data_IF_741453719552
#
_entry.id   IF_741453719552
#
_cell.length_a   1.000
_cell.length_b   1.000
_cell.length_c   1.000
_cell.angle_alpha   90.00
_cell.angle_beta   90.00
_cell.angle_gamma   90.00
#
_symmetry.space_group_name_H-M   'P 1'
#
loop_
_entity.id
_entity.type
_entity.pdbx_description
1 polymer ?
#
# COMPACT_ATOMS: atom_id res chain seq x y z
N UNK A 1 -76.99 -15.78 -11.44
CA UNK A 1 -75.54 -16.64 -11.76
C UNK A 1 -74.38 -15.70 -12.13
N UNK A 2 -73.80 -15.28 -11.27
CA UNK A 2 -72.23 -14.67 -11.02
C UNK A 2 -70.75 -15.61 -11.46
N UNK A 3 -70.31 -15.63 -12.22
CA UNK A 3 -69.06 -16.03 -12.59
C UNK A 3 -68.00 -15.15 -11.30
N UNK A 4 -67.37 -15.62 -10.54
CA UNK A 4 -66.21 -15.02 -9.81
C UNK A 4 -64.96 -15.92 -10.76
N UNK A 5 -64.05 -15.05 -11.42
CA UNK A 5 -63.18 -15.47 -12.42
C UNK A 5 -61.71 -15.27 -11.27
N UNK A 6 -60.93 -16.39 -11.14
CA UNK A 6 -59.99 -16.49 -10.05
C UNK A 6 -58.56 -16.41 -11.44
N UNK A 7 -58.16 -14.83 -10.91
CA UNK A 7 -56.49 -14.79 -11.60
C UNK A 7 -56.24 -14.99 -10.75
N UNK A 8 -54.91 -16.20 -10.76
CA UNK A 8 -53.73 -16.57 -10.15
C UNK A 8 -52.88 -15.92 -10.56
N UNK A 9 -51.88 -15.05 -9.65
CA UNK A 9 -50.79 -14.22 -9.95
C UNK A 9 -49.54 -14.96 -9.96
N UNK A 10 -48.99 -15.95 -10.62
CA UNK A 10 -47.24 -16.74 -10.46
C UNK A 10 -46.55 -15.62 -10.22
N UNK A 11 -45.96 -15.25 -8.95
CA UNK A 11 -45.13 -14.14 -8.71
C UNK A 11 -43.88 -14.89 -9.33
N UNK A 12 -43.06 -14.96 -10.32
CA UNK A 12 -41.75 -15.47 -10.66
C UNK A 12 -40.41 -14.52 -9.80
N UNK A 13 -39.79 -15.14 -8.93
CA UNK A 13 -39.12 -14.84 -7.95
C UNK A 13 -37.94 -14.86 -8.75
N UNK A 14 -37.74 -13.92 -9.21
CA UNK A 14 -36.04 -13.67 -9.84
C UNK A 14 -34.81 -13.16 -8.87
N UNK A 15 -34.58 -14.72 -8.55
CA UNK A 15 -33.27 -14.59 -7.79
C UNK A 15 -32.40 -14.12 -8.36
N UNK A 16 -31.70 -12.89 -8.58
CA UNK A 16 -30.68 -11.87 -8.85
C UNK A 16 -29.61 -12.57 -8.16
N UNK A 17 -28.70 -13.79 -8.58
CA UNK A 17 -27.21 -13.88 -8.07
C UNK A 17 -27.04 -12.47 -8.12
N UNK A 18 -26.21 -12.33 -7.21
CA UNK A 18 -25.37 -11.38 -6.89
C UNK A 18 -23.95 -12.08 -7.59
N UNK A 19 -23.07 -12.10 -8.25
CA UNK A 19 -22.14 -12.25 -8.79
C UNK A 19 -21.30 -11.21 -8.17
N UNK A 20 -20.75 -11.33 -7.12
CA UNK A 20 -19.77 -10.77 -6.34
C UNK A 20 -18.76 -10.62 -7.50
N UNK A 21 -18.80 -8.72 -7.44
CA UNK A 21 -17.71 -8.21 -8.77
C UNK A 21 -16.56 -8.37 -7.79
N UNK A 22 -15.66 -8.96 -9.00
CA UNK A 22 -14.53 -8.94 -8.28
C UNK A 22 -13.65 -7.93 -7.51
N UNK A 23 -13.69 -7.83 -6.26
CA UNK A 23 -13.19 -6.77 -5.53
C UNK A 23 -11.54 -5.95 -6.56
N UNK A 24 -11.17 -4.65 -7.25
CA UNK A 24 -10.39 -4.57 -7.28
C UNK A 24 -9.35 -4.80 -6.44
N UNK A 25 -8.11 -5.62 -6.41
CA UNK A 25 -6.42 -5.38 -5.52
C UNK A 25 -5.50 -4.27 -6.12
N UNK A 26 -5.31 -3.86 -5.19
CA UNK A 26 -4.05 -2.63 -5.85
C UNK A 26 -2.82 -4.04 -5.17
N UNK A 27 -1.52 -3.82 -5.73
CA UNK A 27 -0.28 -4.59 -5.15
C UNK A 27 0.76 -3.58 -6.18
N UNK A 28 2.07 -3.26 -5.46
CA UNK A 28 2.52 -2.68 -6.16
C UNK A 28 3.68 -2.29 -4.70
N UNK A 29 4.51 -1.25 -4.84
CA UNK A 29 5.47 -0.91 -4.05
C UNK A 29 5.65 0.85 -3.99
N UNK A 30 6.23 1.21 -2.87
CA UNK A 30 6.64 2.58 -2.64
C UNK A 30 7.75 2.73 -2.91
N UNK A 31 7.95 3.60 -4.71
CA UNK A 31 8.88 3.70 -5.37
C UNK A 31 9.45 5.12 -5.09
N UNK A 32 9.45 5.60 -4.45
CA UNK A 32 9.63 7.84 -4.38
C UNK A 32 11.29 7.48 -4.79
N UNK A 33 11.63 6.65 -4.39
CA UNK A 33 13.12 6.92 -4.80
C UNK A 33 14.22 6.65 -6.13
N UNK A 34 12.79 5.34 -6.53
CA UNK A 34 13.57 5.40 -7.92
C UNK A 34 14.19 6.09 -9.18
N UNK A 35 13.58 7.68 -8.77
CA UNK A 35 14.49 8.49 -9.61
C UNK A 35 15.66 8.54 -9.62
N UNK A 36 16.03 8.99 -8.04
CA UNK A 36 17.32 8.95 -7.36
C UNK A 36 17.99 7.79 -7.68
N UNK A 37 17.61 6.52 -7.70
CA UNK A 37 18.46 5.52 -7.97
C UNK A 37 19.33 5.24 -9.01
N UNK A 38 18.07 5.88 -9.87
CA UNK A 38 18.57 5.91 -11.34
C UNK A 38 19.69 7.16 -12.20
N UNK A 39 19.76 7.93 -11.30
CA UNK A 39 20.86 9.03 -11.65
C UNK A 39 22.14 8.18 -11.18
N UNK A 40 22.38 7.29 -10.24
CA UNK A 40 23.74 6.13 -9.97
C UNK A 40 24.13 5.80 -11.20
N UNK A 41 23.21 5.53 -12.44
CA UNK A 41 23.57 4.43 -13.39
C UNK A 41 23.82 2.96 -13.00
N UNK A 42 22.81 2.60 -11.57
CA UNK A 42 23.45 1.41 -11.14
C UNK A 42 22.36 0.57 -12.00
N UNK A 43 22.04 -0.60 -12.82
CA UNK A 43 21.05 -1.14 -13.34
C UNK A 43 20.78 -2.45 -12.92
N UNK A 44 19.36 -2.18 -12.96
CA UNK A 44 18.33 -3.26 -11.79
C UNK A 44 18.29 -4.36 -12.80
N UNK A 45 18.46 -5.80 -12.49
CA UNK A 45 18.49 -6.34 -13.14
C UNK A 45 17.58 -8.09 -12.72
N UNK A 46 16.47 -8.31 -13.91
CA UNK A 46 16.12 -9.52 -13.41
C UNK A 46 16.26 -11.15 -12.66
N UNK A 47 16.24 -11.68 -12.17
CA UNK A 47 16.66 -12.87 -11.60
C UNK A 47 17.98 -13.14 -12.56
N UNK A 48 17.40 -13.71 -13.60
CA UNK A 48 18.25 -14.32 -14.31
C UNK A 48 19.86 -13.24 -14.60
N UNK A 49 19.67 -12.44 -14.18
CA UNK A 49 20.54 -11.32 -14.46
C UNK A 49 20.56 -10.61 -16.08
N UNK A 50 19.58 -10.31 -16.47
CA UNK A 50 18.89 -9.47 -17.66
C UNK A 50 19.06 -8.11 -17.31
N UNK A 51 19.04 -6.68 -17.80
CA UNK A 51 18.89 -5.36 -17.44
C UNK A 51 17.81 -5.29 -17.53
N UNK A 52 16.80 -4.71 -16.61
CA UNK A 52 15.78 -3.73 -16.67
C UNK A 52 16.00 -2.38 -16.49
N UNK A 53 15.34 -2.57 -17.87
CA UNK A 53 16.03 -0.82 -18.58
C UNK A 53 14.88 0.13 -18.36
N UNK A 54 13.58 0.10 -17.26
CA UNK A 54 12.66 0.82 -16.98
C UNK A 54 12.01 -0.37 -15.83
N UNK A 55 12.07 0.48 -14.67
CA UNK A 55 11.55 -0.58 -13.68
C UNK A 55 10.38 -0.34 -13.40
N UNK A 56 9.68 0.84 -13.64
CA UNK A 56 7.74 1.50 -13.84
C UNK A 56 7.61 0.18 -14.61
N UNK A 57 7.72 0.39 -16.16
CA UNK A 57 7.12 -0.46 -17.31
C UNK A 57 7.35 -2.07 -16.54
N UNK A 58 8.42 -2.64 -15.92
CA UNK A 58 9.03 -3.83 -15.83
C UNK A 58 8.17 -4.04 -14.74
N UNK A 59 7.60 -3.22 -13.69
CA UNK A 59 6.53 -3.68 -12.71
C UNK A 59 5.54 -4.06 -13.18
N UNK A 60 4.61 -2.87 -14.12
CA UNK A 60 3.37 -3.01 -14.26
C UNK A 60 3.31 -4.49 -15.29
N UNK A 61 4.39 -4.50 -16.40
CA UNK A 61 4.58 -5.41 -17.84
C UNK A 61 4.90 -7.36 -16.98
N UNK A 62 5.65 -7.09 -15.92
CA UNK A 62 6.67 -8.43 -15.60
C UNK A 62 5.85 -8.54 -14.07
N UNK A 63 5.87 -7.83 -13.10
CA UNK A 63 5.83 -8.44 -12.26
C UNK A 63 4.03 -8.38 -11.82
N UNK A 64 3.68 -7.89 -12.39
CA UNK A 64 2.02 -7.81 -12.86
C UNK A 64 1.68 -6.94 -11.69
N UNK A 65 2.25 -5.47 -11.26
CA UNK A 65 1.79 -4.48 -10.26
C UNK A 65 0.72 -3.84 -11.25
N UNK A 66 -0.59 -3.45 -10.30
CA UNK A 66 -1.03 -2.46 -10.85
C UNK A 66 -1.28 -1.08 -10.09
N UNK A 67 -0.15 -1.37 -8.69
CA UNK A 67 -0.21 -0.05 -8.31
C UNK A 67 1.25 0.43 -7.72
N UNK A 68 1.13 1.86 -7.71
CA UNK A 68 2.53 2.56 -7.18
C UNK A 68 2.33 3.45 -6.03
N UNK A 69 3.15 3.76 -5.12
CA UNK A 69 2.86 5.01 -3.59
C UNK A 69 3.98 5.58 -3.91
N UNK A 70 4.20 7.39 -4.50
CA UNK A 70 4.71 8.03 -3.81
C UNK A 70 4.32 9.07 -2.86
N UNK A 71 5.65 9.28 -2.01
CA UNK A 71 5.74 10.37 -0.95
C UNK A 71 5.69 11.84 -1.44
N UNK A 72 5.26 12.40 -1.10
CA UNK A 72 5.46 14.14 -1.16
C UNK A 72 5.44 15.17 -0.05
N UNK A 73 6.75 15.59 0.14
CA UNK A 73 7.62 16.12 1.15
C UNK A 73 6.82 17.81 0.41
N UNK A 74 6.94 18.70 1.73
CA UNK A 74 6.93 20.18 1.48
C UNK A 74 8.25 21.06 0.73
N UNK A 75 9.25 20.97 1.36
CA UNK A 75 10.00 21.59 1.21
C UNK A 75 11.54 20.47 1.72
N UNK A 76 11.67 19.52 0.84
CA UNK A 76 12.46 18.50 1.28
C UNK A 76 14.17 18.47 1.24
N UNK A 77 14.68 19.64 0.79
CA UNK A 77 15.79 20.08 0.45
C UNK A 77 16.93 20.47 1.86
N UNK A 78 16.37 20.18 2.45
CA UNK A 78 16.85 20.63 4.01
C UNK A 78 17.62 19.24 4.51
N UNK A 79 18.37 19.64 5.46
CA UNK A 79 18.91 19.05 6.24
C UNK A 79 17.96 18.43 7.58
N UNK A 80 17.74 17.35 7.81
CA UNK A 80 16.53 16.39 8.89
C UNK A 80 16.77 16.82 10.20
N UNK A 81 16.16 17.65 10.80
CA UNK A 81 16.49 18.79 11.72
C UNK A 81 16.86 18.25 13.53
N UNK A 82 16.09 17.05 12.97
CA UNK A 82 16.98 16.13 14.31
C UNK A 82 17.96 15.62 14.64
N UNK A 83 18.65 14.92 13.18
CA UNK A 83 19.98 14.29 13.05
C UNK A 83 20.91 15.36 12.22
N UNK A 84 20.75 16.29 11.54
CA UNK A 84 21.64 17.20 10.91
C UNK A 84 22.18 15.92 9.44
N UNK A 85 21.24 14.89 9.15
CA UNK A 85 21.46 14.53 7.64
C UNK A 85 19.96 14.48 6.57
N UNK A 86 20.80 14.52 5.58
CA UNK A 86 19.67 13.90 4.48
C UNK A 86 19.39 12.47 5.11
N UNK A 87 18.16 12.21 4.60
CA UNK A 87 17.48 11.02 4.43
C UNK A 87 16.54 10.10 3.55
N UNK A 88 16.78 10.51 2.27
CA UNK A 88 16.02 10.68 1.01
C UNK A 88 14.86 11.62 1.01
N UNK A 89 15.07 12.91 1.60
CA UNK A 89 13.77 13.51 1.32
C UNK A 89 14.25 14.42 0.02
N UNK A 90 13.67 13.79 -0.99
CA UNK A 90 14.27 14.65 -2.12
C UNK A 90 12.88 14.68 -3.24
N UNK A 91 11.65 14.50 -2.53
CA UNK A 91 10.22 14.26 -3.09
C UNK A 91 9.73 15.81 -3.09
N UNK A 92 10.19 16.79 -3.59
CA UNK A 92 9.51 17.87 -4.14
C UNK A 92 8.39 17.76 -5.12
N UNK A 93 8.00 18.58 -5.60
CA UNK A 93 6.26 18.19 -6.19
C UNK A 93 7.22 18.19 -7.44
N UNK A 94 7.56 18.51 -8.41
CA UNK A 94 8.30 18.00 -9.36
C UNK A 94 8.77 16.92 -10.06
N UNK A 95 9.41 16.34 -8.74
CA UNK A 95 10.07 15.13 -8.79
C UNK A 95 8.84 14.00 -8.79
N UNK A 96 7.84 14.31 -8.02
CA UNK A 96 7.01 13.67 -7.43
C UNK A 96 5.54 13.77 -9.08
N UNK A 97 5.64 14.74 -9.51
CA UNK A 97 4.92 15.26 -11.05
C UNK A 97 5.04 14.06 -11.96
N UNK A 98 6.74 14.30 -12.28
CA UNK A 98 7.45 13.36 -13.26
C UNK A 98 7.43 11.37 -12.81
N UNK A 99 7.49 11.37 -11.53
CA UNK A 99 7.67 9.54 -11.34
C UNK A 99 6.00 9.51 -11.30
N UNK A 100 5.04 10.19 -10.63
CA UNK A 100 3.45 10.20 -10.92
C UNK A 100 3.08 9.77 -12.71
N UNK A 101 3.43 10.47 -13.32
CA UNK A 101 3.22 10.38 -14.73
C UNK A 101 3.63 9.54 -15.50
N UNK A 102 5.60 8.68 -14.94
CA UNK A 102 5.23 7.58 -15.71
C UNK A 102 4.74 6.63 -15.10
N UNK A 103 4.36 6.47 -13.98
CA UNK A 103 3.16 5.26 -13.19
C UNK A 103 1.71 5.92 -14.17
N UNK A 104 1.59 6.87 -14.33
CA UNK A 104 0.08 6.68 -15.22
C UNK A 104 0.50 6.31 -16.33
N UNK A 105 1.41 6.81 -16.91
CA UNK A 105 1.51 6.34 -18.46
C UNK A 105 1.95 4.90 -18.48
N UNK A 106 2.22 4.05 -17.78
CA UNK A 106 2.34 2.49 -16.86
C UNK A 106 1.37 1.89 -17.09
N UNK A 107 -0.04 2.68 -16.96
CA UNK A 107 -1.43 2.20 -16.58
C UNK A 107 -1.57 1.58 -15.32
N UNK A 108 -0.70 2.40 -14.30
CA UNK A 108 -0.87 1.77 -12.96
C UNK A 108 -1.96 2.74 -12.11
N UNK A 109 -2.36 2.60 -11.07
CA UNK A 109 -3.14 3.54 -10.02
C UNK A 109 -1.68 4.07 -9.54
N UNK A 110 -2.01 5.25 -8.88
CA UNK A 110 -1.10 6.20 -8.68
C UNK A 110 -1.80 6.68 -6.92
N UNK A 111 -1.09 5.91 -5.97
CA UNK A 111 -1.17 6.34 -4.52
C UNK A 111 -0.21 7.72 -4.21
N UNK A 112 -0.50 8.71 -4.16
CA UNK A 112 -0.10 10.02 -3.31
C UNK A 112 -0.21 10.10 -2.30
N UNK A 113 1.47 10.10 -1.33
CA UNK A 113 1.30 10.28 0.05
C UNK A 113 1.51 11.88 0.50
N UNK A 114 0.94 12.77 0.90
CA UNK A 114 1.22 13.60 1.75
C UNK A 114 2.11 13.30 2.93
N UNK A 115 3.23 13.69 2.82
CA UNK A 115 3.88 13.86 4.68
C UNK A 115 3.38 15.65 5.22
N UNK A 116 3.27 16.31 4.65
CA UNK A 116 2.81 17.55 4.91
C UNK A 116 4.04 18.35 6.36
N UNK A 117 5.37 17.69 5.41
CA UNK A 117 6.30 17.72 6.35
C UNK A 117 7.74 17.97 5.37
N UNK A 118 8.66 18.74 5.82
CA UNK A 118 10.36 19.12 4.88
C UNK A 118 10.82 17.76 4.84
N UNK A 119 10.65 17.16 6.24
CA UNK A 119 11.23 15.40 5.95
C UNK A 119 10.35 14.27 6.86
N UNK A 120 10.94 13.21 6.85
CA UNK A 120 10.22 11.85 7.06
C UNK A 120 9.28 12.66 8.07
N UNK A 121 7.91 12.13 8.01
CA UNK A 121 6.40 12.26 8.85
C UNK A 121 6.54 10.87 9.30
N UNK A 122 6.09 10.50 10.88
CA UNK A 122 6.13 9.17 11.20
C UNK A 122 5.85 8.98 12.73
N UNK A 123 5.43 8.37 13.76
CA UNK A 123 4.51 8.73 14.90
C UNK A 123 5.31 9.13 15.49
N UNK A 124 6.79 9.40 15.74
CA UNK A 124 7.57 10.17 16.45
C UNK A 124 8.20 11.75 15.89
N UNK A 125 7.63 11.70 14.52
CA UNK A 125 7.93 13.02 13.70
C UNK A 125 6.82 13.18 13.35
N UNK A 126 5.99 14.42 13.30
CA UNK A 126 5.29 15.16 12.97
C UNK A 126 5.17 16.57 12.65
N UNK A 127 6.11 17.34 12.87
CA UNK A 127 6.81 18.43 12.95
C UNK A 127 5.83 19.47 11.63
N UNK A 128 5.69 20.37 12.21
CA UNK A 128 4.87 21.51 11.29
C UNK A 128 6.34 22.17 10.33
N UNK A 129 6.53 22.05 8.85
CA UNK A 129 7.39 22.21 7.85
C UNK A 129 7.72 23.67 7.89
N UNK A 130 9.21 24.03 7.74
CA UNK A 130 9.86 25.51 7.97
C UNK A 130 9.08 26.48 8.04
N UNK A 131 8.49 26.16 6.87
CA UNK A 131 8.10 27.88 6.32
C UNK A 131 6.29 28.18 7.04
N UNK A 132 6.11 27.01 7.44
CA UNK A 132 4.96 27.29 8.29
C UNK A 132 5.08 27.52 9.78
N UNK A 133 5.80 27.11 10.43
CA UNK A 133 6.29 27.82 11.45
C UNK A 133 5.79 28.96 12.59
N UNK A 134 5.83 30.00 11.38
CA UNK A 134 4.99 31.51 12.13
C UNK A 134 3.69 31.60 11.92
N UNK A 135 2.91 30.26 11.33
CA UNK A 135 1.57 30.84 10.79
C UNK A 135 1.01 30.55 12.32
N UNK A 136 -0.35 31.44 12.41
CA UNK A 136 -1.34 31.17 13.39
C UNK A 136 -2.65 29.96 12.63
N UNK A 137 -3.13 29.45 14.03
CA UNK A 137 -3.89 27.78 13.66
C UNK A 137 -4.45 27.75 12.79
N UNK A 138 -5.40 29.44 12.44
CA UNK A 138 -6.48 28.98 11.36
C UNK A 138 -5.62 29.74 10.15
N UNK A 139 -4.42 30.15 9.80
CA UNK A 139 -3.32 29.89 8.63
C UNK A 139 -2.98 29.19 8.47
N UNK A 140 -2.70 27.66 9.15
CA UNK A 140 -1.96 26.18 9.18
C UNK A 140 -3.31 25.88 8.56
N UNK A 141 -4.53 25.62 9.36
CA UNK A 141 -6.06 24.98 8.37
C UNK A 141 -5.94 25.54 6.83
N UNK A 142 -6.13 26.58 6.62
CA UNK A 142 -6.22 27.11 5.22
C UNK A 142 -4.68 27.31 4.31
N UNK A 143 -3.67 27.23 4.86
CA UNK A 143 -2.17 26.86 4.19
C UNK A 143 -2.32 25.36 3.89
N UNK A 144 -2.80 24.41 4.71
CA UNK A 144 -3.13 22.86 4.63
C UNK A 144 -4.18 22.90 3.42
N UNK A 145 -5.05 23.24 2.89
CA UNK A 145 -5.77 23.44 1.73
C UNK A 145 -5.30 23.46 0.63
N UNK A 146 -4.70 24.82 0.72
CA UNK A 146 -4.32 25.88 -0.20
C UNK A 146 -3.36 24.87 -0.85
N UNK A 147 -2.37 24.27 -0.55
CA UNK A 147 -1.18 23.42 -0.59
C UNK A 147 -1.63 22.68 -1.18
N UNK A 148 -2.67 21.53 -0.63
CA UNK A 148 -3.35 20.24 -0.99
C UNK A 148 -3.35 20.57 -2.54
N UNK A 149 -4.43 21.79 -2.65
CA UNK A 149 -5.50 22.16 -3.76
C UNK A 149 -3.83 22.52 -4.62
N UNK A 150 -3.08 23.21 -4.47
CA UNK A 150 -2.21 23.46 -5.45
C UNK A 150 -1.45 21.93 -6.14
N UNK A 151 -0.47 21.26 -5.36
CA UNK A 151 0.03 20.20 -5.49
C UNK A 151 -0.67 19.57 -6.30
N UNK A 152 -2.41 19.06 -5.95
CA UNK A 152 -2.74 18.12 -7.15
C UNK A 152 -3.06 18.91 -8.38
N UNK A 153 -3.43 20.12 -7.92
CA UNK A 153 -3.37 20.64 -9.74
C UNK A 153 -2.39 20.95 -10.77
N UNK A 154 -1.31 20.81 -9.97
CA UNK A 154 0.02 20.99 -10.91
C UNK A 154 -0.20 19.21 -10.75
N UNK A 155 -0.65 18.35 -10.43
CA UNK A 155 0.35 16.95 -10.80
C UNK A 155 -1.47 16.39 -11.94
N UNK A 156 -2.03 17.22 -11.42
CA UNK A 156 -3.34 16.81 -12.57
C UNK A 156 -2.77 17.37 -14.19
N UNK A 157 -2.16 18.66 -14.50
CA UNK A 157 -2.10 19.60 -15.18
C UNK A 157 -0.64 19.00 -15.74
N UNK A 158 0.22 17.77 -14.89
CA UNK A 158 1.56 17.62 -15.26
C UNK A 158 0.99 15.67 -16.11
N UNK A 159 -0.18 15.58 -16.02
CA UNK A 159 -0.79 14.30 -16.27
C UNK A 159 -0.51 13.16 -15.31
N UNK A 160 -0.18 13.38 -14.18
CA UNK A 160 -0.40 12.61 -12.77
C UNK A 160 -1.13 12.62 -12.29
N UNK A 161 -2.45 12.41 -12.24
CA UNK A 161 -3.58 12.62 -11.42
C UNK A 161 -3.64 11.46 -10.86
N UNK A 162 -3.28 11.58 -9.33
CA UNK A 162 -3.76 10.54 -8.42
C UNK A 162 -5.06 9.61 -7.95
N UNK A 163 -4.69 8.14 -7.80
CA UNK A 163 -6.43 7.69 -7.67
C UNK A 163 -6.51 7.37 -6.36
N UNK A 164 -5.38 7.51 -5.57
CA UNK A 164 -5.90 7.35 -3.90
C UNK A 164 -4.66 8.50 -3.57
N UNK A 165 -5.36 9.40 -2.41
CA UNK A 165 -4.42 10.65 -1.62
C UNK A 165 -4.53 9.84 -0.20
N UNK A 166 -3.28 9.70 0.19
CA UNK A 166 -3.06 9.93 1.54
C UNK A 166 -2.68 11.06 2.35
N UNK A 167 -3.57 10.92 3.37
CA UNK A 167 -3.59 12.66 3.81
C UNK A 167 -2.54 12.16 5.24
N UNK A 168 -1.65 12.55 5.00
CA UNK A 168 -0.84 12.64 6.20
C UNK A 168 -0.09 11.37 6.28
N UNK A 169 1.06 10.84 6.52
CA UNK A 169 2.06 9.54 6.64
C UNK A 169 1.96 9.33 7.98
N UNK A 170 1.53 7.77 8.53
CA UNK A 170 1.19 7.66 10.51
C UNK A 170 1.04 8.32 11.49
N UNK A 171 0.15 8.56 10.98
CA UNK A 171 -0.67 10.14 11.91
C UNK A 171 -1.65 9.76 13.24
N UNK A 172 -1.36 8.52 13.60
CA UNK A 172 -1.80 7.66 14.64
C UNK A 172 -1.85 8.94 16.12
N UNK A 173 -1.05 9.93 16.10
CA UNK A 173 -0.73 10.65 17.34
C UNK A 173 -1.16 12.10 16.48
N UNK A 174 -1.64 12.19 15.20
CA UNK A 174 -2.25 13.44 15.11
C UNK A 174 -0.98 13.79 14.45
N UNK A 175 -1.01 15.22 13.29
CA UNK A 175 -0.30 15.91 12.06
C UNK A 175 0.13 17.34 12.57
N UNK A 176 1.18 17.53 12.02
CA UNK A 176 1.73 19.39 12.09
C UNK A 176 1.79 19.92 13.38
N UNK A 177 2.84 19.27 14.28
CA UNK A 177 2.81 19.58 15.59
C UNK A 177 3.85 20.78 15.59
N UNK A 178 3.59 21.70 16.81
CA UNK A 178 4.13 22.79 17.18
C UNK A 178 5.28 21.96 17.87
N UNK A 179 6.61 22.49 18.06
CA UNK A 179 7.57 21.93 18.31
C UNK A 179 8.40 20.30 17.79
N UNK A 180 9.06 19.67 18.73
CA UNK A 180 9.11 18.49 18.93
C UNK A 180 8.58 17.35 19.71
N UNK A 181 8.70 15.95 19.19
CA UNK A 181 7.69 15.08 19.81
C UNK A 181 8.04 14.70 21.42
N UNK A 182 8.50 15.79 21.89
CA UNK A 182 8.90 15.45 23.75
C UNK A 182 8.39 16.73 23.72
N UNK A 183 8.49 17.87 23.30
CA UNK A 183 7.82 19.00 23.82
C UNK A 183 6.22 19.69 23.42
N UNK A 184 5.60 18.62 22.21
CA UNK A 184 4.38 19.43 21.82
C UNK A 184 3.22 19.02 22.72
N UNK A 185 2.25 19.99 22.80
CA UNK A 185 0.96 19.78 23.52
C UNK A 185 0.29 19.11 22.13
N UNK A 186 0.30 19.10 21.10
CA UNK A 186 -0.50 18.96 20.13
C UNK A 186 -0.94 17.85 19.94
N UNK A 187 -0.80 16.73 20.06
CA UNK A 187 -0.66 15.19 20.17
C UNK A 187 -2.09 15.09 20.69
N UNK A 188 -2.55 13.77 19.41
CA UNK A 188 -4.16 13.01 19.95
C UNK A 188 -3.45 11.66 20.32
N UNK A 189 -3.93 10.92 20.96
CA UNK A 189 -3.68 9.47 21.30
C UNK A 189 -4.80 8.45 20.77
N UNK A 190 -4.20 7.50 20.42
CA UNK A 190 -5.14 6.45 19.38
C UNK A 190 -6.05 5.70 20.62
N UNK A 191 -5.67 5.48 21.31
CA UNK A 191 -6.59 4.97 23.01
C UNK A 191 -7.29 5.58 23.16
N UNK A 192 -7.29 6.90 23.27
CA UNK A 192 -8.00 7.83 23.75
C UNK A 192 -9.26 8.22 22.99
N UNK A 193 -10.31 8.20 23.82
CA UNK A 193 -11.53 8.88 23.67
C UNK A 193 -11.31 10.25 23.67
N UNK A 194 -11.93 10.96 22.00
CA UNK A 194 -11.78 12.49 21.58
C UNK A 194 -11.91 13.15 22.90
N UNK A 195 -12.80 12.33 23.54
CA UNK A 195 -13.40 13.59 25.35
C UNK A 195 -12.33 13.93 26.36
N UNK A 196 -11.40 13.26 25.79
CA UNK A 196 -9.84 13.18 27.26
C UNK A 196 -9.35 14.67 26.27
N UNK A 197 -8.81 14.44 25.67
CA UNK A 197 -8.91 16.19 24.93
C UNK A 197 -9.09 16.80 23.74
N UNK A 198 -10.25 17.05 24.01
CA UNK A 198 -10.97 17.38 22.33
C UNK A 198 -10.44 18.23 21.81
N UNK A 199 -9.86 19.51 22.24
CA UNK A 199 -9.01 20.30 21.54
C UNK A 199 -8.00 20.23 20.79
N UNK A 200 -7.26 18.97 20.61
CA UNK A 200 -6.60 18.49 20.09
C UNK A 200 -7.21 17.21 18.86
N UNK A 201 -8.04 16.80 19.28
CA UNK A 201 -8.60 15.74 18.26
C UNK A 201 -9.48 16.74 17.60
N UNK A 202 -10.49 17.88 17.85
CA UNK A 202 -10.70 18.65 17.07
C UNK A 202 -10.13 19.63 15.81
N UNK A 203 -8.65 19.62 16.59
CA UNK A 203 -7.35 20.77 15.88
C UNK A 203 -7.26 19.80 14.71
N UNK A 204 -6.92 18.68 15.02
CA UNK A 204 -6.34 17.10 14.23
C UNK A 204 -7.49 16.76 13.11
N UNK A 205 -8.45 17.20 13.61
CA UNK A 205 -9.42 16.60 12.55
C UNK A 205 -9.83 17.60 11.20
N UNK A 206 -9.66 19.00 11.60
CA UNK A 206 -9.56 20.20 11.16
C UNK A 206 -8.75 20.14 9.92
N UNK A 207 -7.82 19.90 10.37
CA UNK A 207 -6.44 19.38 9.28
C UNK A 207 -6.97 18.95 9.07
N UNK A 208 -7.31 17.65 8.80
CA UNK A 208 -7.74 16.26 7.87
C UNK A 208 -8.89 17.19 6.91
N UNK A 209 -9.84 16.97 7.45
CA UNK A 209 -11.00 17.77 6.81
C UNK A 209 -10.53 18.70 5.48
N UNK A 210 -9.80 19.99 5.83
CA UNK A 210 -9.44 20.81 4.98
C UNK A 210 -8.32 19.97 3.97
N UNK A 211 -7.47 18.84 4.26
CA UNK A 211 -6.69 18.12 3.00
C UNK A 211 -7.80 17.61 2.30
N UNK A 212 -9.03 16.69 2.70
CA UNK A 212 -9.86 15.90 2.16
C UNK A 212 -10.52 17.01 1.24
N UNK A 213 -11.04 18.49 1.82
CA UNK A 213 -11.97 19.27 1.07
C UNK A 213 -11.35 19.65 -0.47
N UNK A 214 -9.75 19.97 0.17
CA UNK A 214 -9.06 20.21 -1.16
C UNK A 214 -8.69 19.14 -2.13
N UNK A 215 -8.73 17.91 -2.01
CA UNK A 215 -8.99 16.19 -2.72
C UNK A 215 -10.30 16.38 -3.27
N UNK A 216 -11.21 16.53 -2.60
CA UNK A 216 -12.51 16.31 -3.42
C UNK A 216 -13.07 17.54 -4.17
N UNK A 217 -12.50 18.97 -4.29
CA UNK A 217 -12.23 20.19 -5.26
C UNK A 217 -11.26 19.49 -6.45
N UNK A 218 -10.05 19.08 -6.63
CA UNK A 218 -9.33 19.03 -7.55
C UNK A 218 -9.34 17.49 -8.57
N UNK A 219 -9.93 16.75 -7.54
CA UNK A 219 -9.58 15.08 -7.94
C UNK A 219 -10.75 14.13 -6.96
N UNK A 220 -12.35 14.59 -7.96
CA UNK A 220 -13.40 13.86 -6.86
C UNK A 220 -13.16 12.82 -6.88
N UNK A 221 -12.30 12.02 -8.36
CA UNK A 221 -12.50 10.71 -8.49
C UNK A 221 -11.77 9.81 -7.27
N UNK A 222 -10.90 10.77 -6.85
CA UNK A 222 -9.54 10.02 -6.09
C UNK A 222 -9.80 9.64 -4.25
N UNK A 223 -10.09 8.57 -4.00
CA UNK A 223 -10.16 7.65 -2.80
C UNK A 223 -9.03 8.66 -2.00
N UNK A 224 -9.68 8.61 -0.83
CA UNK A 224 -8.69 9.41 0.09
C UNK A 224 -8.78 8.36 1.67
N UNK A 225 -7.56 8.01 1.68
CA UNK A 225 -6.70 7.39 2.85
C UNK A 225 -6.26 7.76 3.83
N UNK A 226 -6.82 7.23 5.10
CA UNK A 226 -6.15 7.67 6.55
C UNK A 226 -5.34 6.81 7.00
N UNK A 227 -3.81 6.94 7.12
CA UNK A 227 -2.63 6.08 7.44
C UNK A 227 -2.45 6.03 8.90
N UNK A 228 -2.37 4.83 9.30
CA UNK A 228 -1.72 4.83 10.95
C UNK A 228 -0.82 3.59 10.88
N UNK A 229 -0.13 3.52 12.18
CA UNK A 229 0.84 2.28 12.18
C UNK A 229 0.87 1.30 13.49
N UNK A 230 -0.41 1.27 13.76
CA UNK A 230 -1.45 0.74 15.11
C UNK A 230 -1.63 -0.31 15.36
N UNK A 231 -1.49 -1.17 14.14
CA UNK A 231 -1.86 -2.67 13.47
C UNK A 231 -1.38 -3.79 14.50
N UNK A 232 -0.72 -3.71 15.76
CA UNK A 232 -0.15 -4.86 17.17
C UNK A 232 -2.00 -3.92 17.89
N UNK A 233 -2.21 -2.97 17.71
CA UNK A 233 -2.97 -2.95 18.43
C UNK A 233 -4.43 -2.30 18.09
N UNK A 234 -5.44 -3.40 17.98
CA UNK A 234 -7.35 -3.35 17.62
C UNK A 234 -7.64 -2.52 18.40
N UNK A 235 -7.85 -2.27 19.20
CA UNK A 235 -8.49 -1.48 20.33
C UNK A 235 -7.76 0.17 19.78
N UNK A 236 -6.78 0.32 19.07
CA UNK A 236 -5.99 1.59 19.21
C UNK A 236 -6.41 1.92 17.65
N UNK A 237 -6.72 1.28 16.96
CA UNK A 237 -6.82 1.32 15.41
C UNK A 237 -8.73 1.66 15.48
N UNK A 238 -9.70 0.58 16.16
CA UNK A 238 -10.82 1.03 16.17
C UNK A 238 -11.52 2.55 17.18
N UNK A 239 -10.33 2.89 17.60
CA UNK A 239 -11.04 3.84 18.93
C UNK A 239 -10.55 5.14 18.19
N UNK A 240 -9.31 5.04 17.18
CA UNK A 240 -8.77 6.53 16.31
C UNK A 240 -9.47 6.73 15.74
N UNK A 241 -10.08 5.39 14.79
CA UNK A 241 -10.95 5.99 13.22
C UNK A 241 -12.01 6.12 13.82
N UNK A 242 -12.66 5.79 15.09
CA UNK A 242 -14.41 5.97 16.37
C UNK A 242 -14.32 7.70 16.28
N UNK A 243 -13.06 7.87 16.44
CA UNK A 243 -12.73 9.80 16.96
C UNK A 243 -12.81 10.58 15.86
N UNK A 244 -12.49 10.29 14.74
CA UNK A 244 -12.20 10.48 13.38
C UNK A 244 -14.11 10.90 12.97
N UNK A 245 -14.78 9.49 12.94
CA UNK A 245 -15.85 9.22 12.32
C UNK A 245 -17.13 10.03 13.27
N UNK A 246 -16.42 10.57 14.63
CA UNK A 246 -17.22 11.65 15.73
C UNK A 246 -17.57 12.96 15.25
N UNK A 247 -16.22 13.46 14.50
CA UNK A 247 -16.13 14.64 13.99
C UNK A 247 -16.41 14.39 12.10
N UNK A 248 -16.85 13.84 11.78
CA UNK A 248 -17.22 13.95 10.38
C UNK A 248 -15.82 13.72 9.22
N UNK A 249 -15.06 12.85 9.85
CA UNK A 249 -13.63 13.40 8.63
C UNK A 249 -14.14 12.68 7.48
N UNK A 250 -13.95 13.26 6.03
CA UNK A 250 -14.65 12.52 4.66
C UNK A 250 -13.09 11.76 4.71
N UNK A 251 -13.11 10.29 4.43
CA UNK A 251 -11.85 9.56 4.08
C UNK A 251 -12.74 8.23 3.59
N UNK A 252 -12.28 7.37 2.18
CA UNK A 252 -12.81 6.84 1.85
C UNK A 252 -11.99 5.16 2.18
N UNK A 253 -10.34 4.83 2.73
CA UNK A 253 -10.04 3.87 3.02
C UNK A 253 -8.96 3.89 4.27
N UNK A 254 -9.01 2.85 4.66
CA UNK A 254 -8.09 3.17 6.11
C UNK A 254 -6.74 2.22 5.89
N UNK A 255 -5.64 3.04 5.64
CA UNK A 255 -4.39 2.70 5.41
C UNK A 255 -3.72 2.26 6.78
N UNK A 256 -2.86 0.75 6.64
CA UNK A 256 -2.12 0.61 7.53
C UNK A 256 -0.98 0.10 7.27
N UNK A 257 0.50 0.54 8.12
CA UNK A 257 1.64 -0.25 8.28
C UNK A 257 1.81 -1.33 8.72
N UNK A 258 2.44 -1.78 8.23
CA UNK A 258 2.84 -3.86 8.49
C UNK A 258 3.82 -3.92 8.64
N UNK A 259 4.32 -3.94 9.49
CA UNK A 259 5.92 -4.72 9.82
C UNK A 259 5.96 -5.86 10.73
N UNK A 260 5.94 -6.91 10.41
CA UNK A 260 5.72 -8.03 11.76
C UNK A 260 6.79 -7.90 12.74
N UNK A 261 8.13 -6.90 12.37
CA UNK A 261 8.67 -7.06 13.53
C UNK A 261 8.89 -5.73 14.55
N UNK A 262 7.55 -4.76 14.14
CA UNK A 262 7.19 -4.34 15.06
C UNK A 262 5.51 -4.03 15.49
N UNK A 263 4.96 -5.01 14.50
CA UNK A 263 3.42 -4.56 14.56
C UNK A 263 2.89 -6.04 14.74
N UNK A 264 3.90 -6.96 15.09
CA UNK A 264 2.62 -8.19 15.13
C UNK A 264 2.92 -9.56 13.96
N UNK A 265 2.56 -10.68 14.62
CA UNK A 265 2.52 -11.40 13.98
C UNK A 265 1.72 -11.83 12.67
N UNK A 266 1.82 -12.17 11.34
CA UNK A 266 0.96 -12.12 10.66
C UNK A 266 -0.26 -13.41 10.96
N UNK A 267 -0.03 -14.25 12.07
CA UNK A 267 -0.88 -15.36 12.32
C UNK A 267 -2.13 -14.81 13.60
N UNK A 268 -1.92 -13.51 14.36
CA UNK A 268 -2.28 -13.21 15.22
C UNK A 268 -2.50 -11.55 15.53
N UNK A 269 -1.78 -10.99 15.07
CA UNK A 269 -2.10 -9.33 15.40
C UNK A 269 -2.31 -8.86 14.54
N UNK A 270 -2.24 -8.96 12.99
CA UNK A 270 -2.69 -8.38 12.14
C UNK A 270 -3.81 -8.91 11.83
N UNK A 271 -4.49 -10.16 11.90
CA UNK A 271 -5.78 -10.57 11.62
C UNK A 271 -6.60 -9.70 12.71
N UNK A 272 -6.22 -10.32 13.89
CA UNK A 272 -7.50 -9.67 15.16
C UNK A 272 -7.77 -8.06 14.61
N UNK A 273 -6.66 -7.89 14.26
CA UNK A 273 -6.70 -5.73 13.81
C UNK A 273 -7.93 -5.69 12.62
N UNK A 274 -7.57 -6.40 11.32
CA UNK A 274 -8.25 -6.17 10.47
C UNK A 274 -9.45 -6.63 10.66
N UNK A 275 -9.75 -7.57 11.33
CA UNK A 275 -11.74 -8.30 11.96
C UNK A 275 -11.96 -7.15 13.12
N UNK A 276 -11.58 -6.91 12.93
CA UNK A 276 -12.22 -5.61 14.67
C UNK A 276 -12.57 -4.13 13.82
N UNK A 277 -11.49 -4.20 12.77
CA UNK A 277 -11.39 -2.76 12.02
C UNK A 277 -12.92 -3.04 10.80
N UNK A 278 -13.06 -3.89 10.00
CA UNK A 278 -14.07 -4.38 9.44
C UNK A 278 -15.06 -4.43 10.42
N UNK A 279 -15.11 -5.21 11.12
CA UNK A 279 -15.92 -5.59 12.27
C UNK A 279 -16.96 -3.87 12.44
N UNK A 280 -15.97 -3.02 12.77
CA UNK A 280 -16.19 -1.50 13.46
C UNK A 280 -16.51 -0.80 12.27
N UNK A 281 -16.20 -0.65 11.14
CA UNK A 281 -16.10 -0.19 9.96
C UNK A 281 -16.59 -0.83 8.27
N UNK A 282 -17.77 -1.89 8.50
CA UNK A 282 -17.69 -2.71 6.99
C UNK A 282 -17.71 -2.03 5.94
N UNK A 283 -18.20 -0.91 5.78
CA UNK A 283 -17.59 0.28 4.70
C UNK A 283 -16.80 1.06 4.35
N UNK A 284 -15.25 0.35 5.34
CA UNK A 284 -14.64 0.87 4.83
C UNK A 284 -13.20 -0.07 4.20
N UNK A 285 -12.98 0.06 3.20
CA UNK A 285 -11.90 -0.96 2.69
C UNK A 285 -10.45 -1.17 3.56
N UNK A 286 -9.83 -1.93 3.54
CA UNK A 286 -8.54 -1.50 4.18
C UNK A 286 -7.21 -2.03 3.10
N UNK A 287 -6.11 -1.00 3.33
CA UNK A 287 -4.85 -1.09 2.37
C UNK A 287 -3.66 -1.09 3.48
N UNK A 288 -3.23 -1.81 3.32
CA UNK A 288 -1.67 -2.08 3.43
C UNK A 288 -0.97 -1.41 2.82
N UNK A 289 -0.67 -0.09 3.21
CA UNK A 289 0.12 1.27 2.49
C UNK A 289 1.57 1.27 2.65
N UNK A 290 1.95 0.06 3.48
CA UNK A 290 3.64 -0.18 3.56
C UNK A 290 3.62 -1.58 4.60
N UNK A 291 4.13 -2.07 4.17
CA UNK A 291 5.16 -2.90 4.23
C UNK A 291 6.77 -3.83 3.92
N UNK A 292 7.79 -3.82 4.92
CA UNK A 292 9.19 -4.59 4.13
C UNK A 292 9.43 -5.89 5.15
N UNK A 293 10.67 -6.30 4.53
CA UNK A 293 10.92 -7.59 5.57
C UNK A 293 12.78 -7.28 5.55
N UNK A 294 13.05 -7.51 6.29
CA UNK A 294 14.70 -8.01 6.55
C UNK A 294 15.25 -9.09 5.62
N UNK A 295 16.65 -8.57 4.83
CA UNK A 295 17.01 -9.81 4.03
C UNK A 295 18.52 -9.99 4.08
N UNK A 296 19.07 -9.36 5.16
CA UNK A 296 20.19 -9.74 5.38
C UNK A 296 20.69 -9.73 6.85
N UNK A 297 20.58 -8.71 7.39
CA UNK A 297 20.47 -8.67 9.02
C UNK A 297 19.57 -7.99 9.69
N UNK A 298 19.65 -8.73 10.94
CA UNK A 298 18.08 -8.41 11.65
C UNK A 298 18.77 -7.08 12.77
N UNK A 299 18.11 -5.94 12.85
CA UNK A 299 18.71 -5.09 14.01
C UNK A 299 18.48 -5.88 15.46
N UNK A 300 19.36 -5.23 16.17
CA UNK A 300 20.04 -5.43 17.52
C UNK A 300 19.17 -4.70 18.85
N UNK A 301 18.17 -3.78 17.96
CA UNK A 301 17.18 -2.91 18.78
C UNK A 301 15.98 -2.66 18.17
N UNK A 302 15.03 -1.92 18.74
CA UNK A 302 13.66 -1.26 18.08
C UNK A 302 12.86 -1.91 17.85
N UNK A 303 13.36 -3.42 18.02
CA UNK A 303 12.31 -4.47 17.59
C UNK A 303 11.32 -5.59 19.07
N UNK A 304 10.18 -5.39 18.72
CA UNK A 304 9.02 -5.55 19.30
C UNK A 304 8.69 -7.25 19.64
N UNK A 305 9.04 -7.98 17.99
CA UNK A 305 8.25 -9.00 17.71
C UNK A 305 9.73 -9.83 17.31
N UNK A 306 10.28 -10.61 17.46
CA UNK A 306 11.39 -11.43 17.08
C UNK A 306 10.62 -12.59 16.01
N UNK A 307 10.82 -12.39 14.68
CA UNK A 307 10.08 -13.41 13.55
C UNK A 307 11.50 -14.59 13.01
N UNK A 308 11.99 -14.05 13.87
CA UNK A 308 13.68 -15.26 12.85
C UNK A 308 13.09 -16.44 12.31
N UNK A 309 12.61 -17.27 13.56
CA UNK A 309 12.34 -18.37 13.69
C UNK A 309 11.69 -18.93 12.36
N UNK A 310 10.49 -17.98 11.76
CA UNK A 310 9.61 -18.37 10.92
C UNK A 310 10.02 -17.96 9.46
N UNK A 311 10.85 -16.36 9.61
CA UNK A 311 11.46 -16.00 8.65
C UNK A 311 12.77 -15.36 8.86
N UNK A 312 13.70 -16.29 8.59
CA UNK A 312 15.63 -15.93 8.97
C UNK A 312 15.42 -14.61 8.12
N UNK A 313 16.38 -13.82 8.16
CA UNK A 313 16.71 -11.97 7.74
C UNK A 313 17.97 -12.80 6.87
N UNK A 314 16.54 -12.90 5.64
CA UNK A 314 17.57 -13.67 4.29
C UNK A 314 16.68 -13.08 3.66
N UNK A 315 17.50 -13.43 2.11
CA UNK A 315 16.31 -13.03 0.77
C UNK A 315 15.25 -14.17 0.71
N UNK A 316 15.46 -15.42 1.23
CA UNK A 316 14.71 -16.59 1.11
C UNK A 316 13.86 -15.99 2.19
N UNK A 317 13.90 -16.00 3.31
CA UNK A 317 12.97 -15.23 4.65
C UNK A 317 12.29 -14.39 4.24
N UNK A 318 12.44 -13.27 3.72
CA UNK A 318 12.21 -12.48 3.02
C UNK A 318 10.71 -12.54 1.96
N UNK A 319 11.09 -13.85 0.84
CA UNK A 319 10.31 -14.28 -0.41
C UNK A 319 9.52 -15.01 0.46
N UNK A 320 9.87 -15.64 1.57
CA UNK A 320 8.67 -16.79 2.45
C UNK A 320 7.26 -15.73 3.41
N UNK A 321 8.11 -14.47 3.93
CA UNK A 321 7.15 -13.58 4.51
C UNK A 321 6.41 -13.35 3.54
N UNK A 322 6.56 -12.91 2.41
CA UNK A 322 5.78 -11.93 1.20
C UNK A 322 4.84 -13.04 0.39
N UNK A 323 5.10 -13.93 0.25
CA UNK A 323 4.38 -15.17 0.19
C UNK A 323 3.07 -15.68 1.26
N UNK A 324 3.43 -15.75 2.39
CA UNK A 324 2.80 -15.59 3.43
C UNK A 324 1.67 -14.84 3.91
N UNK A 325 2.36 -13.18 4.09
CA UNK A 325 1.64 -12.25 3.67
C UNK A 325 0.30 -12.26 2.81
N UNK A 326 0.68 -12.35 1.30
CA UNK A 326 0.16 -12.52 0.24
C UNK A 326 -1.49 -13.34 0.51
N UNK A 327 -0.92 -14.55 0.92
CA UNK A 327 -2.08 -15.96 1.13
C UNK A 327 -2.79 -14.91 1.99
N UNK A 328 -2.41 -14.28 3.25
CA UNK A 328 -3.25 -13.86 4.24
C UNK A 328 -3.70 -12.91 3.61
N UNK A 329 -3.62 -11.57 3.34
CA UNK A 329 -4.55 -10.63 2.51
C UNK A 329 -5.72 -10.98 2.02
N UNK A 330 -5.62 -12.62 1.32
CA UNK A 330 -6.04 -12.93 0.01
C UNK A 330 -7.71 -13.35 0.83
N UNK A 331 -7.42 -14.06 2.09
CA UNK A 331 -8.61 -14.22 2.96
C UNK A 331 -9.46 -13.44 3.36
N UNK A 332 -9.07 -11.94 2.95
CA UNK A 332 -10.05 -10.83 3.57
C UNK A 332 -10.42 -10.12 2.06
N UNK A 333 -11.86 -10.04 1.75
CA UNK A 333 -12.48 -9.59 0.86
C UNK A 333 -12.24 -7.80 1.00
N UNK A 334 -12.45 -7.53 1.97
CA UNK A 334 -12.37 -5.97 2.21
C UNK A 334 -10.88 -5.49 2.75
N UNK A 335 -9.67 -6.32 2.63
CA UNK A 335 -8.40 -5.57 2.18
C UNK A 335 -7.96 -5.75 0.55
N UNK A 336 -7.77 -4.92 0.32
CA UNK A 336 -7.92 -4.23 -1.36
C UNK A 336 -6.36 -3.95 -1.84
N UNK A 337 -5.81 -3.50 -0.77
CA UNK A 337 -4.16 -2.72 -1.42
C UNK A 337 -3.35 -3.63 -0.49
N UNK A 338 -2.05 -3.80 -1.14
CA UNK A 338 -0.75 -3.77 -0.48
C UNK A 338 0.45 -2.91 -1.46
N UNK A 339 1.21 -2.35 -0.13
CA UNK A 339 2.27 -1.61 -1.30
C UNK A 339 3.74 -1.79 -0.61
N UNK A 340 4.85 -2.88 -0.89
CA UNK A 340 5.74 -2.79 -0.03
C UNK A 340 6.74 -1.70 -0.40
N UNK A 341 6.98 -1.01 1.19
CA UNK A 341 7.95 -0.06 1.08
C UNK A 341 9.36 0.11 1.09
N UNK A 342 9.83 0.43 0.06
CA UNK A 342 11.18 0.36 -0.16
C UNK A 342 11.68 -0.41 -1.26
N UNK A 343 10.55 -0.82 -2.23
CA UNK A 343 11.04 -2.19 -3.14
C UNK A 343 12.85 -2.05 -4.07
N UNK A 344 12.76 -0.96 -4.24
CA UNK A 344 13.72 -0.12 -5.46
C UNK A 344 15.16 0.06 -4.88
N UNK A 345 15.45 -0.24 -3.70
CA UNK A 345 16.91 0.00 -3.00
C UNK A 345 17.70 -1.13 -3.80
N UNK A 346 18.69 -0.94 -4.63
CA UNK A 346 19.74 -2.23 -5.20
C UNK A 346 20.87 -1.66 -5.13
N UNK A 347 21.42 -1.18 -3.78
CA UNK A 347 23.07 -1.06 -3.89
C UNK A 347 23.39 -0.04 -4.84
N UNK A 348 23.28 0.87 -5.21
CA UNK A 348 23.46 1.80 -5.92
C UNK A 348 24.54 2.92 -5.39
N UNK A 349 25.32 3.57 -6.02
CA UNK A 349 26.59 4.33 -5.14
C UNK A 349 27.14 3.61 -4.16
N UNK A 350 27.18 1.88 -4.06
CA UNK A 350 28.24 1.05 -3.65
C UNK A 350 28.87 2.05 -2.48
N UNK A 351 30.15 2.03 -1.87
CA UNK A 351 31.26 2.98 -1.13
C UNK A 351 30.53 4.01 -1.30
N UNK A 352 30.22 5.15 -1.82
CA UNK A 352 30.12 6.07 -2.03
C UNK A 352 28.70 6.73 -1.39
N UNK A 353 28.14 5.42 -0.88
CA UNK A 353 26.67 5.86 -0.14
C UNK A 353 27.30 6.05 1.11
N UNK A 354 26.94 7.21 1.42
CA UNK A 354 27.15 8.24 2.84
C UNK A 354 25.99 8.44 3.46
N UNK A 355 25.97 9.22 4.77
CA UNK A 355 25.04 9.91 5.19
C UNK A 355 24.57 11.33 4.64
N UNK A 356 24.88 11.81 3.71
CA UNK A 356 24.97 13.02 2.56
C UNK A 356 24.37 12.75 1.47
N UNK A 357 23.71 11.35 0.80
CA UNK A 357 22.99 10.66 0.36
C UNK A 357 21.80 9.98 0.31
N UNK A 358 21.68 9.46 -0.49
CA UNK A 358 19.56 9.54 -0.35
C UNK A 358 19.46 8.45 0.52
N UNK A 359 20.10 7.31 1.23
CA UNK A 359 20.07 5.83 1.84
C UNK A 359 20.64 6.05 3.15
N UNK A 360 19.82 5.76 4.27
CA UNK A 360 20.61 4.84 5.42
C UNK A 360 20.68 3.75 5.81
N UNK A 361 21.96 3.05 6.28
CA UNK A 361 22.33 1.96 5.93
C UNK A 361 21.02 0.92 6.62
N UNK A 362 20.36 1.14 7.53
CA UNK A 362 18.82 0.59 8.03
C UNK A 362 18.38 0.05 7.34
N UNK A 363 17.70 0.81 5.90
CA UNK A 363 17.24 1.00 4.91
C UNK A 363 17.45 -0.40 3.84
N UNK A 364 19.05 -0.53 3.62
CA UNK A 364 19.62 -1.32 2.48
C UNK A 364 19.11 -2.65 2.63
N UNK A 365 18.85 -3.13 3.76
CA UNK A 365 18.38 -4.23 4.06
C UNK A 365 17.13 -4.80 4.43
N UNK A 366 16.43 -4.19 3.55
CA UNK A 366 14.79 -4.58 3.17
C UNK A 366 14.41 -4.31 1.52
N UNK A 367 15.47 -4.23 0.73
CA UNK A 367 14.84 -3.60 -0.91
C UNK A 367 15.23 -4.93 -1.31
N UNK A 368 14.73 -5.21 -2.36
CA UNK A 368 14.01 -6.48 -3.38
C UNK A 368 15.09 -6.48 -4.26
N UNK A 369 16.35 -6.07 -4.46
CA UNK A 369 17.85 -6.36 -5.36
C UNK A 369 18.59 -6.58 -4.15
N UNK A 370 19.46 -7.53 -4.62
CA UNK A 370 20.60 -7.55 -4.17
C UNK A 370 21.89 -6.37 -4.57
N UNK A 371 22.40 -5.76 -3.28
CA UNK A 371 23.12 -4.43 -3.50
C UNK A 371 24.53 -4.56 -4.29
N UNK A 372 25.27 -6.07 -4.33
CA UNK A 372 26.23 -6.56 -4.80
C UNK A 372 26.34 -6.81 -6.44
N UNK A 373 25.22 -7.34 -6.96
CA UNK A 373 25.17 -7.79 -8.08
C UNK A 373 23.78 -7.36 -9.01
N UNK A 374 22.99 -6.77 -7.98
CA UNK A 374 21.38 -5.82 -8.74
C UNK A 374 20.60 -6.88 -9.23
N UNK A 375 20.50 -8.33 -8.72
CA UNK A 375 19.43 -9.08 -9.39
C UNK A 375 18.55 -8.76 -8.50
N UNK A 376 17.12 -9.02 -9.15
CA UNK A 376 16.45 -9.25 -7.97
C UNK A 376 16.45 -10.52 -7.41
N UNK A 377 15.26 -10.04 -6.11
CA UNK A 377 15.61 -11.13 -5.11
C UNK A 377 13.45 -11.55 -5.57
N UNK A 378 13.77 -13.42 -5.39
CA UNK A 378 12.46 -13.54 -5.14
C UNK A 378 11.50 -13.18 -5.10
N UNK A 379 11.38 -12.09 -3.45
CA UNK A 379 10.36 -12.00 -3.18
C UNK A 379 9.62 -10.86 -3.97
N UNK A 380 10.45 -10.22 -4.94
CA UNK A 380 9.76 -8.86 -5.57
C UNK A 380 8.45 -9.47 -6.81
N UNK A 381 8.92 -10.53 -6.92
CA UNK A 381 7.67 -11.24 -7.86
C UNK A 381 6.41 -11.62 -7.00
N UNK A 382 6.59 -11.94 -6.17
CA UNK A 382 5.31 -12.37 -4.65
C UNK A 382 4.61 -11.07 -4.96
N UNK A 383 4.87 -10.15 -5.09
CA UNK A 383 4.26 -9.02 -4.34
C UNK A 383 2.03 -8.69 -5.88
N UNK A 384 2.98 -8.89 -6.88
CA UNK A 384 1.75 -8.25 -8.34
C UNK A 384 0.71 -10.41 -7.90
N UNK A 385 1.32 -10.97 -7.44
CA UNK A 385 0.38 -11.95 -6.75
C UNK A 385 -1.03 -11.76 -6.35
N UNK A 386 -1.17 -10.72 -5.30
CA UNK A 386 -2.00 -9.71 -4.20
C UNK A 386 -3.06 -9.37 -5.86
N UNK A 387 -2.52 -8.72 -6.66
CA UNK A 387 -3.13 -8.28 -7.94
C UNK A 387 -4.30 -8.93 -8.69
N UNK A 388 -3.55 -10.08 -8.76
CA UNK A 388 -3.93 -11.50 -9.14
C UNK A 388 -5.00 -12.25 -8.69
N UNK A 389 -7.06 -11.83 -8.69
CA UNK A 389 -7.48 -12.94 -7.80
C UNK A 389 -7.48 -14.17 -8.15
N UNK A 390 -6.84 -14.84 -7.25
CA UNK A 390 -7.11 -16.61 -8.15
C UNK A 390 -8.50 -16.46 -8.91
N UNK A 391 -7.86 -16.75 -9.56
CA UNK A 391 -9.53 -17.51 -10.51
C UNK A 391 -9.97 -18.30 -10.28
N UNK A 392 -11.22 -17.44 -9.58
CA UNK A 392 -12.49 -18.26 -9.14
C UNK A 392 -12.89 -19.28 -10.12
N UNK A 393 -11.85 -20.79 -9.54
CA UNK A 393 -12.54 -21.94 -10.36
C UNK A 393 -13.69 -21.95 -10.45
N UNK A 394 -14.67 -21.06 -11.67
CA UNK A 394 -16.30 -21.28 -11.55
C UNK A 394 -15.87 -22.76 -11.68
N UNK A 395 -16.78 -23.12 -10.32
CA UNK A 395 -17.05 -25.07 -10.75
C UNK A 395 -17.55 -24.99 -12.05
N UNK A 396 -16.66 -25.59 -12.58
CA UNK A 396 -16.50 -25.86 -14.04
C UNK A 396 -17.59 -26.91 -14.15
N UNK A 397 -18.56 -25.93 -14.64
CA UNK A 397 -19.96 -27.12 -14.84
C UNK A 397 -19.81 -28.29 -15.55
N UNK A 398 -19.94 -29.42 -14.74
CA UNK A 398 -19.57 -30.24 -14.92
C UNK A 398 -20.38 -30.90 -15.83
N UNK A 399 -20.36 -29.91 -17.46
CA UNK A 399 -21.05 -30.65 -18.67
C UNK A 399 -20.02 -31.43 -19.28
N UNK A 400 -20.35 -32.45 -18.60
CA UNK A 400 -19.53 -34.04 -19.27
C UNK A 400 -19.03 -33.97 -20.55
N UNK A 401 -19.28 -33.06 -21.27
CA UNK A 401 -18.68 -32.96 -22.71
C UNK A 401 -17.52 -32.15 -23.30
N UNK A 402 -16.96 -31.74 -21.90
CA UNK A 402 -15.65 -30.91 -22.30
C UNK A 402 -14.67 -31.92 -22.15
N UNK A 403 -14.03 -32.25 -23.46
CA UNK A 403 -13.07 -33.33 -23.51
C UNK A 403 -11.91 -32.81 -23.75
N UNK A 404 -11.73 -31.43 -23.25
CA UNK A 404 -10.10 -30.70 -23.06
C UNK A 404 -9.49 -31.53 -21.98
N UNK A 405 -8.65 -31.39 -22.14
CA UNK A 405 -7.43 -31.03 -21.36
C UNK A 405 -6.65 -29.81 -20.80
N UNK A 406 -6.10 -29.00 -19.55
CA UNK A 406 -6.07 -27.85 -19.55
C UNK A 406 -5.04 -27.65 -18.51
N UNK A 407 -3.97 -26.94 -18.63
CA UNK A 407 -2.70 -26.69 -17.60
C UNK A 407 -3.55 -26.24 -16.79
N UNK A 408 -2.34 -26.36 -15.22
CA UNK A 408 -2.97 -25.60 -13.85
C UNK A 408 -3.02 -24.38 -14.30
N UNK A 409 -2.18 -23.76 -15.42
CA UNK A 409 -3.04 -22.07 -15.91
C UNK A 409 -4.09 -21.51 -16.50
N UNK A 410 -4.92 -23.16 -16.45
CA UNK A 410 -6.19 -22.63 -17.29
C UNK A 410 -6.16 -23.07 -18.93
N UNK A 411 -4.80 -23.12 -19.34
CA UNK A 411 -4.92 -23.09 -21.22
C UNK A 411 -5.24 -24.53 -21.71
N UNK A 412 -5.73 -24.50 -22.56
CA UNK A 412 -6.30 -25.79 -23.03
C UNK A 412 -5.21 -26.26 -23.92
N UNK A 413 -5.25 -27.58 -24.03
CA UNK A 413 -4.41 -28.31 -24.70
C UNK A 413 -5.01 -29.24 -25.47
N UNK A 414 -5.90 -29.36 -25.88
CA UNK A 414 -6.81 -29.67 -26.92
C UNK A 414 -7.50 -31.20 -26.06
N UNK A 415 -7.70 -31.89 -26.76
CA UNK A 415 -9.13 -33.42 -26.18
C UNK A 415 -7.88 -34.53 -26.50
N UNK A 416 -7.09 -34.58 -27.28
CA UNK A 416 -6.04 -36.08 -27.67
C UNK A 416 -4.83 -35.74 -26.18
N UNK A 417 -5.25 -36.78 -25.61
CA UNK A 417 -3.98 -37.31 -24.06
C UNK A 417 -2.78 -37.74 -25.14
N UNK A 418 -2.48 -38.27 -26.46
CA UNK A 418 -1.33 -39.00 -26.82
C UNK A 418 -0.66 -37.67 -27.45
N UNK A 419 -1.20 -36.40 -27.51
CA UNK A 419 -0.18 -35.37 -28.04
C UNK A 419 0.29 -34.84 -26.93
N UNK A 420 -0.05 -34.89 -25.60
CA UNK A 420 0.03 -34.02 -24.61
C UNK A 420 1.50 -34.41 -23.93
N UNK A 421 2.66 -33.08 -23.54
CA UNK A 421 3.73 -33.49 -22.77
C UNK A 421 3.47 -34.15 -21.59
N UNK A 422 4.26 -34.78 -21.34
CA UNK A 422 4.53 -35.00 -19.80
C UNK A 422 4.51 -33.92 -18.96
N UNK A 423 3.43 -33.92 -18.09
CA UNK A 423 2.84 -32.89 -17.47
C UNK A 423 1.53 -33.17 -16.19
N UNK A 424 1.19 -32.22 -15.27
CA UNK A 424 0.58 -32.50 -15.20
C UNK A 424 -1.13 -31.42 -15.37
N UNK A 425 -2.36 -31.85 -15.74
CA UNK A 425 -3.10 -31.21 -16.28
C UNK A 425 -4.75 -31.58 -15.40
N UNK A 426 -5.64 -30.73 -16.05
CA UNK A 426 -6.74 -30.92 -15.64
C UNK A 426 -7.74 -31.19 -16.62
N UNK A 427 -8.57 -32.62 -16.73
CA UNK A 427 -9.32 -32.91 -17.20
C UNK A 427 -10.82 -33.27 -16.61
N UNK A 428 -12.13 -32.73 -17.38
CA UNK A 428 -13.15 -32.83 -16.60
C UNK A 428 -13.16 -32.93 -15.04
N UNK A 429 -12.47 -31.96 -14.75
CA UNK A 429 -12.48 -31.20 -12.98
C UNK A 429 -11.58 -32.22 -12.50
N UNK A 430 -10.79 -32.98 -12.66
CA UNK A 430 -9.80 -33.98 -12.03
C UNK A 430 -8.26 -33.60 -12.63
N UNK A 431 -7.17 -33.87 -11.78
CA UNK A 431 -5.86 -33.56 -12.16
C UNK A 431 -5.70 -34.72 -12.21
N UNK A 432 -4.88 -34.75 -13.77
CA UNK A 432 -4.35 -35.86 -14.24
C UNK A 432 -2.63 -36.33 -14.86
N UNK A 433 -2.20 -36.91 -14.21
CA UNK A 433 -0.79 -36.90 -14.54
C UNK A 433 -0.66 -37.73 -15.94
N UNK A 434 0.11 -37.33 -16.46
CA UNK A 434 0.56 -37.50 -17.97
C UNK A 434 2.02 -37.76 -18.15
N UNK A 435 1.99 -39.22 -17.83
CA UNK A 435 4.35 -40.09 -17.84
C UNK A 435 3.99 -40.50 -19.53
N UNK A 436 4.97 -40.27 -20.46
CA UNK A 436 5.36 -40.84 -21.33
C UNK A 436 6.21 -41.79 -21.00
#
# INVERSE_FOLDING_TARGET
MKHLILTSILAIGLSTALLAQDQLRLAGGDISLLPSYEQYNTPYKDQQGATISDLVTYAATTLHWNACRVRLFVDPCVTNPDNGKRQGEVQDLQYVAALGKRIKDAGMYFLLDFHYSDTWADPVKQTIPAGWQSLSEAQLLDTMYTYTRMCLRALVDAGATPDYVQIGNEISYGMLWRGTSKNTTDKVYPRDSYTKNPANWERFTNLLSNGARAVREVCPDAQIIIHIERTADATACVQYFGNLNHYNVDYDIIGLSYYPFWHGRLTTELPNTLKALHGSYPDKPIQIVETAYYNNYWPTSGISYDTRETYPATPAGQDAFLGDLVTKLQEYDYVNGLYYWFPEENGCGGATWNANTIVIDDWLNRGLFDPNNHKAYAGLYRIGAYAVTPASVEAVSTDSRDANYYTLLGVSMGADRAQLPAGLYIHQGKKVHITK
#
